data_IF_788771324765
#
_entry.id   IF_788771324765
#
_cell.length_a   1.000
_cell.length_b   1.000
_cell.length_c   1.000
_cell.angle_alpha   90.00
_cell.angle_beta   90.00
_cell.angle_gamma   90.00
#
_symmetry.space_group_name_H-M   'P 1'
#
loop_
_entity.id
_entity.type
_entity.pdbx_description
1 polymer ?
#
# COMPACT_ATOMS: atom_id res chain seq x y z
N UNK A 1 -12.73 -21.62 -4.08
CA UNK A 1 -11.42 -22.00 -4.19
C UNK A 1 -11.17 -20.98 -2.70
N UNK A 2 -10.30 -21.63 -1.80
CA UNK A 2 -9.65 -21.44 -0.19
C UNK A 2 -8.78 -20.22 -0.58
N UNK A 3 -9.00 -18.63 0.40
CA UNK A 3 -8.09 -17.58 0.45
C UNK A 3 -6.65 -18.22 0.90
N UNK A 4 -6.04 -19.11 0.13
CA UNK A 4 -4.47 -18.92 -0.18
C UNK A 4 -4.20 -17.62 -0.30
N UNK A 5 -3.84 -16.87 0.60
CA UNK A 5 -4.35 -15.63 0.94
C UNK A 5 -3.85 -15.07 -0.35
N UNK A 6 -4.61 -13.69 -1.20
CA UNK A 6 -4.56 -13.04 -2.58
C UNK A 6 -3.33 -11.98 -1.62
N UNK A 7 -3.08 -11.42 -0.83
CA UNK A 7 -2.01 -10.77 0.04
C UNK A 7 -0.77 -11.61 0.20
N UNK A 8 -1.26 -12.90 0.44
CA UNK A 8 0.00 -14.00 0.69
C UNK A 8 0.92 -13.71 -1.33
N UNK A 9 0.43 -14.23 -2.07
CA UNK A 9 0.34 -13.48 -3.43
C UNK A 9 1.39 -12.63 -3.52
N UNK A 10 0.98 -11.62 -3.18
CA UNK A 10 1.50 -9.99 -3.08
C UNK A 10 2.92 -10.01 -2.75
N UNK A 11 3.01 -10.82 -1.48
CA UNK A 11 3.79 -10.80 -0.56
C UNK A 11 4.88 -12.10 -1.02
N UNK A 12 4.53 -13.04 -2.43
CA UNK A 12 5.36 -13.70 -3.33
C UNK A 12 5.77 -12.73 -4.18
N UNK A 13 4.72 -12.46 -5.22
CA UNK A 13 5.23 -11.17 -5.92
C UNK A 13 6.52 -10.42 -5.27
N UNK A 14 6.17 -9.87 -4.16
CA UNK A 14 7.32 -8.93 -4.33
C UNK A 14 8.65 -9.75 -3.37
N UNK A 15 8.80 -10.78 -3.93
CA UNK A 15 9.92 -11.84 -3.32
C UNK A 15 11.48 -10.89 -3.52
N UNK A 16 10.78 -10.31 -4.59
CA UNK A 16 12.14 -9.10 -5.13
C UNK A 16 12.67 -7.69 -4.06
N UNK A 17 11.99 -7.38 -3.01
CA UNK A 17 12.46 -6.71 -2.35
C UNK A 17 13.53 -7.08 -1.38
N UNK A 18 14.23 -5.97 -1.05
CA UNK A 18 14.89 -6.31 0.08
C UNK A 18 14.86 -6.60 1.43
N UNK A 19 15.37 -7.35 2.44
CA UNK A 19 14.55 -7.25 3.93
C UNK A 19 13.99 -6.13 4.61
N UNK A 20 14.37 -5.34 4.16
CA UNK A 20 13.93 -3.91 4.67
C UNK A 20 12.53 -3.41 4.41
N UNK A 21 12.44 -3.32 3.21
CA UNK A 21 11.34 -3.44 2.43
C UNK A 21 10.47 -4.45 2.52
N UNK A 22 10.40 -5.43 2.49
CA UNK A 22 9.71 -6.30 2.62
C UNK A 22 9.17 -6.46 3.92
N UNK A 23 9.45 -6.01 5.26
CA UNK A 23 9.25 -5.60 6.16
C UNK A 23 8.36 -4.43 6.90
N UNK A 24 8.49 -3.07 5.58
CA UNK A 24 7.95 -1.91 5.72
C UNK A 24 6.50 -2.45 4.98
N UNK A 25 6.82 -3.48 3.85
CA UNK A 25 5.57 -3.70 3.02
C UNK A 25 4.51 -4.50 4.15
N UNK A 26 5.00 -5.85 4.97
CA UNK A 26 4.56 -6.41 5.69
C UNK A 26 3.37 -5.59 6.71
N UNK A 27 4.06 -4.32 7.72
CA UNK A 27 3.83 -3.80 8.33
C UNK A 27 2.05 -2.87 7.46
N UNK A 28 2.59 -2.90 6.71
CA UNK A 28 1.72 -1.74 5.38
C UNK A 28 0.98 -2.25 5.33
N UNK A 29 0.30 -4.38 4.83
CA UNK A 29 -0.66 -4.96 4.76
C UNK A 29 -1.20 -4.98 6.16
N UNK A 30 -0.53 -5.72 7.07
CA UNK A 30 -0.93 -5.17 8.24
C UNK A 30 -1.88 -4.31 8.36
N UNK A 31 -1.57 -3.33 8.79
CA UNK A 31 -2.45 -1.88 8.89
C UNK A 31 -4.02 -1.63 7.91
N UNK A 32 -3.64 -2.05 6.17
CA UNK A 32 -4.39 -2.21 5.53
C UNK A 32 -5.44 -3.27 5.76
N UNK A 33 -4.90 -4.47 6.66
CA UNK A 33 -5.93 -5.63 6.75
C UNK A 33 -6.85 -4.83 8.12
N UNK A 34 -6.45 -4.14 8.80
CA UNK A 34 -6.92 -3.45 10.25
C UNK A 34 -8.52 -2.65 9.27
N UNK A 35 -8.27 -1.98 8.40
CA UNK A 35 -9.34 -1.50 7.58
C UNK A 35 -10.14 -2.06 7.41
N UNK A 36 -10.35 -3.54 7.27
CA UNK A 36 -11.66 -4.08 7.00
C UNK A 36 -12.31 -4.04 5.64
N UNK A 37 -11.43 -3.31 4.82
CA UNK A 37 -12.20 -2.94 3.18
C UNK A 37 -12.70 -4.26 2.40
N UNK A 38 -13.28 -4.41 1.52
CA UNK A 38 -14.14 -5.27 0.26
C UNK A 38 -12.67 -5.42 -0.25
N UNK A 39 -12.48 -6.95 -0.62
CA UNK A 39 -11.40 -7.47 -0.97
C UNK A 39 -10.58 -6.62 -2.17
N UNK A 40 -11.74 -6.38 -3.13
CA UNK A 40 -11.39 -5.78 -4.15
C UNK A 40 -10.74 -4.21 -4.01
N UNK A 41 -10.90 -3.53 -3.12
CA UNK A 41 -10.64 -2.26 -2.66
C UNK A 41 -9.11 -2.65 -1.93
N UNK A 42 -8.97 -3.67 -0.84
CA UNK A 42 -7.94 -4.19 -0.54
C UNK A 42 -6.83 -4.69 -0.78
N UNK A 43 -7.22 -5.53 -2.24
CA UNK A 43 -6.18 -5.71 -3.11
C UNK A 43 -5.59 -4.35 -3.82
N UNK A 44 -6.17 -3.97 -4.46
CA UNK A 44 -5.55 -2.74 -5.08
C UNK A 44 -5.04 -1.79 -4.20
N UNK A 45 -5.45 -1.30 -3.30
CA UNK A 45 -4.54 -0.89 -2.15
C UNK A 45 -3.00 -1.46 -1.90
N UNK A 46 -3.31 -2.46 -1.79
CA UNK A 46 -2.03 -3.73 -1.30
C UNK A 46 -0.67 -3.45 -2.29
N UNK A 47 -1.35 -3.44 -3.71
CA UNK A 47 -0.83 -3.46 -4.68
C UNK A 47 0.61 -1.90 -4.63
N UNK A 48 -0.69 -0.63 -4.44
CA UNK A 48 0.59 0.70 -4.48
C UNK A 48 1.63 0.50 -3.27
N UNK A 49 1.19 -0.14 -1.88
CA UNK A 49 1.74 -0.30 -0.86
C UNK A 49 3.02 -0.84 -1.15
N UNK A 50 3.10 -2.32 -2.05
CA UNK A 50 4.09 -2.88 -2.75
C UNK A 50 4.97 -1.61 -3.53
N UNK A 51 4.39 -1.09 -4.40
CA UNK A 51 5.08 -0.09 -5.11
C UNK A 51 5.64 1.09 -4.35
N UNK A 52 5.12 1.40 -2.87
CA UNK A 52 5.78 2.35 -2.04
C UNK A 52 6.61 1.33 -1.40
N UNK A 53 6.98 0.55 -0.85
CA UNK A 53 7.99 -0.19 -0.26
C UNK A 53 8.99 -0.71 -0.90
N UNK A 54 8.91 -1.03 -2.62
CA UNK A 54 9.82 -0.97 -4.13
C UNK A 54 10.39 0.07 -4.15
N UNK A 55 10.15 1.10 -4.18
CA UNK A 55 10.35 2.25 -4.34
C UNK A 55 12.39 2.36 -3.71
N UNK A 56 13.61 2.42 -4.44
CA UNK A 56 14.66 2.61 -4.50
C UNK A 56 15.35 4.02 -4.41
N UNK A 57 14.56 5.13 -4.77
CA UNK A 57 15.35 6.43 -4.61
C UNK A 57 13.96 7.77 -4.17
N UNK A 58 14.31 8.81 -4.73
CA UNK A 58 13.72 9.86 -4.20
C UNK A 58 12.23 9.96 -5.02
N UNK A 59 12.76 9.52 -6.66
CA UNK A 59 11.88 10.20 -7.52
C UNK A 59 10.52 9.04 -7.56
N UNK A 60 11.19 8.15 -7.82
CA UNK A 60 10.28 6.12 -7.82
C UNK A 60 9.27 6.37 -6.40
N UNK A 61 9.62 6.83 -5.04
CA UNK A 61 9.24 7.12 -4.09
C UNK A 61 7.72 8.47 -4.22
N UNK A 62 8.20 9.35 -4.95
CA UNK A 62 7.14 10.47 -5.07
C UNK A 62 6.38 9.90 -6.44
N UNK A 63 6.35 9.14 -7.27
CA UNK A 63 6.19 8.57 -8.47
C UNK A 63 4.49 7.69 -7.81
N UNK A 64 5.14 6.30 -6.63
CA UNK A 64 4.56 5.37 -6.33
C UNK A 64 3.06 6.35 -5.07
N UNK A 65 3.85 7.44 -4.96
CA UNK A 65 3.12 7.95 -3.61
C UNK A 65 1.75 8.86 -4.49
N UNK A 66 1.71 9.42 -5.82
CA UNK A 66 0.88 9.87 -6.73
C UNK A 66 -0.05 9.12 -7.48
N UNK A 67 0.64 7.97 -7.48
CA UNK A 67 -0.72 6.64 -8.09
C UNK A 67 -1.32 6.40 -6.93
N UNK A 68 -0.76 5.99 -5.89
CA UNK A 68 -1.87 5.85 -4.04
C UNK A 68 -2.78 7.28 -4.21
N UNK A 69 -2.23 8.29 -4.47
CA UNK A 69 -3.23 9.40 -4.19
C UNK A 69 -4.35 9.28 -5.29
N UNK A 70 -3.91 9.05 -6.43
CA UNK A 70 -4.64 8.86 -7.70
C UNK A 70 -5.54 7.61 -7.24
N UNK A 71 -5.41 6.57 -6.95
CA UNK A 71 -6.20 5.31 -6.29
C UNK A 71 -7.49 6.12 -5.65
N UNK A 72 -6.73 6.99 -4.34
CA UNK A 72 -7.83 7.00 -3.36
C UNK A 72 -8.94 8.48 -3.86
N UNK A 73 -8.50 9.35 -5.21
CA UNK A 73 -9.64 10.09 -5.73
C UNK A 73 -9.93 9.33 -6.45
N UNK A 74 -9.81 7.91 -7.22
CA UNK A 74 -10.78 7.13 -7.94
C UNK A 74 -11.62 6.99 -7.03
N UNK A 75 -11.51 6.31 -5.65
CA UNK A 75 -12.59 6.00 -4.69
C UNK A 75 -13.38 6.86 -4.22
N UNK A 76 -12.78 7.95 -3.92
CA UNK A 76 -13.65 9.48 -3.57
C UNK A 76 -14.83 9.53 -4.92
N UNK A 77 -14.36 9.66 -6.17
CA UNK A 77 -15.46 9.98 -7.05
C UNK A 77 -16.20 8.85 -7.53
N UNK A 78 -15.97 7.71 -7.64
CA UNK A 78 -16.65 6.47 -7.87
C UNK A 78 -18.03 6.63 -6.32
N UNK A 79 -17.44 6.86 -5.39
CA UNK A 79 -18.10 6.53 -3.87
C UNK A 79 -18.42 5.59 -3.45
N UNK A 80 -16.84 4.39 -3.46
CA UNK A 80 -16.86 3.40 -3.06
C UNK A 80 -16.61 2.91 -2.28
N UNK A 81 -16.15 3.91 -1.43
CA UNK A 81 -15.55 4.02 0.25
C UNK A 81 -16.49 4.93 1.44
N UNK A 82 -16.88 4.92 2.48
CA UNK A 82 -17.06 5.72 2.89
C UNK A 82 -16.27 6.79 3.37
N UNK A 83 -16.07 8.22 3.66
CA UNK A 83 -15.23 8.89 4.01
C UNK A 83 -14.40 8.57 5.18
N UNK A 84 -14.69 7.98 6.56
CA UNK A 84 -13.78 7.75 7.03
C UNK A 84 -12.61 6.50 6.60
N UNK A 85 -13.23 5.74 5.79
CA UNK A 85 -12.29 4.65 5.27
C UNK A 85 -11.06 5.38 4.34
N UNK A 86 -11.90 6.12 3.67
CA UNK A 86 -10.49 6.99 2.64
C UNK A 86 -9.94 7.43 3.57
N UNK A 87 -9.98 7.73 4.36
CA UNK A 87 -9.21 9.17 5.05
C UNK A 87 -8.38 8.17 6.08
N UNK A 88 -8.91 6.83 6.99
CA UNK A 88 -7.90 5.43 7.02
C UNK A 88 -6.88 4.98 6.28
N UNK A 89 -7.36 4.72 5.06
CA UNK A 89 -6.60 4.40 3.87
C UNK A 89 -5.15 5.66 3.65
N UNK A 90 -5.80 6.88 3.29
CA UNK A 90 -4.89 8.27 3.14
C UNK A 90 -3.83 7.80 4.23
N UNK A 91 -4.30 7.57 5.65
CA UNK A 91 -3.12 7.32 6.72
C UNK A 91 -2.01 6.38 6.37
N UNK A 92 -3.08 5.09 5.91
CA UNK A 92 -2.17 4.08 5.59
C UNK A 92 -1.13 4.13 4.99
N UNK A 93 -1.19 4.80 3.45
CA UNK A 93 -0.54 5.12 2.33
C UNK A 93 0.84 6.02 2.90
N UNK A 94 0.02 7.32 3.89
CA UNK A 94 0.96 8.22 4.62
C UNK A 94 2.39 7.13 5.30
N UNK A 95 1.53 6.44 6.02
CA UNK A 95 3.09 6.08 7.35
C UNK A 95 3.84 5.38 6.28
N UNK A 96 3.37 4.45 5.24
CA UNK A 96 4.26 3.46 4.44
C UNK A 96 5.10 4.52 3.74
N UNK A 97 4.98 5.67 3.33
CA UNK A 97 5.40 6.24 2.38
C UNK A 97 6.74 7.29 3.24
N UNK A 98 6.27 7.14 4.64
CA UNK A 98 7.33 7.45 5.43
C UNK A 98 8.24 6.91 5.82
N UNK A 99 7.92 5.65 6.12
CA UNK A 99 8.97 4.59 6.61
C UNK A 99 9.76 4.35 5.17
N UNK A 100 9.39 4.33 4.38
CA UNK A 100 10.41 4.39 2.82
C UNK A 100 11.39 5.50 2.74
N UNK A 101 10.38 6.85 2.81
CA UNK A 101 11.51 7.52 2.76
C UNK A 101 12.34 7.82 3.57
N UNK A 102 12.34 7.35 5.01
CA UNK A 102 13.32 7.03 6.00
C UNK A 102 14.44 5.94 5.69
N UNK A 103 14.11 4.94 5.02
CA UNK A 103 14.60 4.06 4.39
C UNK A 103 16.07 4.45 3.46
N UNK A 104 15.25 5.35 2.43
CA UNK A 104 15.98 6.14 0.84
C UNK A 104 17.23 6.97 2.00
N UNK A 105 17.07 7.58 2.72
CA UNK A 105 18.08 8.69 3.43
C UNK A 105 18.96 8.09 3.97
N UNK A 106 18.62 7.08 4.67
CA UNK A 106 19.55 6.43 5.59
C UNK A 106 20.96 5.54 4.80
#
# INVERSE_FOLDING_TARGET
MTATDRLSLLQFEHLGLDDVAAAEFKIALKELRNLALEDRYEHHAALHLGDIADAEDHQQLEEARNWGIGFLQGLICSRGLAQGQIDALRRVFQAAAERSLARIRG
#
